data_IF_775041275232
#
_entry.id   IF_775041275232
#
_cell.length_a   1.000
_cell.length_b   1.000
_cell.length_c   1.000
_cell.angle_alpha   90.00
_cell.angle_beta   90.00
_cell.angle_gamma   90.00
#
_symmetry.space_group_name_H-M   'P 1'
#
loop_
_entity.id
_entity.type
_entity.pdbx_description
1 polymer ?
#
# COMPACT_ATOMS: atom_id res chain seq x y z
N UNK A 1 -8.61 -50.54 47.65
CA UNK A 1 -8.11 -49.82 45.98
C UNK A 1 -9.28 -48.90 46.05
N UNK A 2 -8.77 -47.57 46.77
CA UNK A 2 -9.00 -46.57 46.16
C UNK A 2 -8.23 -45.94 44.89
N UNK A 3 -8.91 -45.87 43.97
CA UNK A 3 -8.33 -45.00 43.08
C UNK A 3 -8.49 -43.82 42.97
N UNK A 4 -7.52 -42.59 42.80
CA UNK A 4 -7.85 -41.49 43.25
C UNK A 4 -7.47 -40.81 42.24
N UNK A 5 -8.35 -40.35 41.66
CA UNK A 5 -7.66 -39.22 40.37
C UNK A 5 -6.63 -38.21 40.78
N UNK A 6 -5.51 -38.61 39.99
CA UNK A 6 -4.80 -37.64 39.73
C UNK A 6 -4.70 -36.24 39.34
N UNK A 7 -4.38 -34.96 40.36
CA UNK A 7 -4.84 -33.85 39.72
C UNK A 7 -3.84 -33.64 38.44
N UNK A 8 -4.77 -33.29 37.17
CA UNK A 8 -3.83 -33.28 35.92
C UNK A 8 -3.19 -31.67 36.56
N UNK A 9 -1.87 -31.60 35.88
CA UNK A 9 -1.66 -30.33 36.17
C UNK A 9 -1.15 -29.61 35.02
N UNK A 10 -2.43 -28.58 35.59
CA UNK A 10 -3.06 -27.68 34.96
C UNK A 10 -1.73 -26.22 34.13
N UNK A 11 -0.69 -26.48 34.89
CA UNK A 11 0.52 -25.92 35.10
C UNK A 11 1.02 -25.71 33.65
N UNK A 12 0.99 -26.22 32.87
CA UNK A 12 2.09 -26.90 31.48
C UNK A 12 1.81 -25.43 30.54
N UNK A 13 1.04 -24.53 30.62
CA UNK A 13 0.50 -23.67 29.84
C UNK A 13 1.06 -22.46 30.36
N UNK A 14 1.44 -21.48 31.29
CA UNK A 14 2.00 -20.93 31.81
C UNK A 14 3.55 -20.35 31.14
N UNK A 15 3.59 -19.27 30.43
CA UNK A 15 5.33 -19.37 29.71
C UNK A 15 6.26 -19.27 31.31
N UNK A 16 6.88 -20.29 31.17
CA UNK A 16 7.50 -20.45 32.33
C UNK A 16 8.96 -19.17 32.91
N UNK A 17 9.02 -18.58 32.48
CA UNK A 17 9.56 -16.92 32.07
C UNK A 17 9.26 -15.76 31.18
N UNK A 18 8.85 -14.54 31.48
CA UNK A 18 8.73 -13.52 30.65
C UNK A 18 9.62 -13.41 29.20
N UNK A 19 10.85 -14.38 29.54
CA UNK A 19 11.30 -14.20 28.41
C UNK A 19 11.16 -15.38 26.98
N UNK A 20 10.59 -16.43 27.99
CA UNK A 20 10.08 -17.69 27.37
C UNK A 20 8.46 -17.49 26.59
N UNK A 21 7.88 -16.14 27.21
CA UNK A 21 6.86 -15.50 26.65
C UNK A 21 7.33 -14.93 25.41
N UNK A 22 8.20 -14.01 25.49
CA UNK A 22 9.02 -12.67 24.73
C UNK A 22 9.52 -13.74 22.89
N UNK A 23 10.03 -15.19 23.92
CA UNK A 23 10.19 -16.01 22.40
C UNK A 23 9.14 -16.52 22.03
N UNK A 24 8.44 -16.99 22.38
CA UNK A 24 6.63 -17.05 21.79
C UNK A 24 6.21 -16.42 21.02
N UNK A 25 6.19 -14.92 21.32
CA UNK A 25 5.74 -13.90 20.71
C UNK A 25 6.63 -13.58 19.47
N UNK A 26 7.65 -13.39 19.93
CA UNK A 26 9.10 -13.65 18.45
C UNK A 26 8.47 -14.23 17.25
N UNK A 27 8.63 -15.91 17.87
CA UNK A 27 8.22 -16.62 17.04
C UNK A 27 7.12 -16.35 16.10
N UNK A 28 5.74 -16.31 16.83
CA UNK A 28 5.05 -16.18 15.95
C UNK A 28 4.52 -15.05 15.04
N UNK A 29 5.37 -13.94 15.63
CA UNK A 29 5.41 -12.86 14.76
C UNK A 29 6.18 -12.98 13.37
N UNK A 30 7.44 -13.90 13.70
CA UNK A 30 8.34 -14.11 12.61
C UNK A 30 7.45 -15.20 11.66
N UNK A 31 6.41 -16.13 12.24
CA UNK A 31 5.64 -16.75 10.99
C UNK A 31 4.55 -16.25 10.63
N UNK A 32 3.83 -15.46 11.28
CA UNK A 32 2.87 -14.52 10.58
C UNK A 32 3.35 -13.43 9.84
N UNK A 33 4.63 -13.12 9.54
CA UNK A 33 5.27 -12.18 8.44
C UNK A 33 5.84 -13.39 7.61
N UNK A 34 6.47 -13.78 7.61
CA UNK A 34 6.52 -15.06 6.48
C UNK A 34 5.48 -15.65 5.89
N UNK A 35 4.42 -15.59 6.29
CA UNK A 35 3.10 -15.84 5.41
C UNK A 35 2.72 -15.04 4.68
N UNK A 36 2.32 -13.51 4.99
CA UNK A 36 1.91 -12.29 5.03
C UNK A 36 2.68 -12.03 4.02
N UNK A 37 4.38 -12.17 4.14
CA UNK A 37 5.05 -11.65 2.68
C UNK A 37 4.67 -11.37 1.45
N UNK A 38 4.50 -13.28 1.25
CA UNK A 38 3.68 -13.57 0.04
C UNK A 38 3.07 -12.48 -0.57
N UNK A 39 1.95 -12.22 0.27
CA UNK A 39 0.63 -11.25 -0.48
C UNK A 39 1.32 -10.06 -0.74
N UNK A 40 2.43 -9.21 0.42
CA UNK A 40 2.66 -8.19 0.29
C UNK A 40 3.60 -7.57 -0.53
N UNK A 41 4.57 -8.54 -1.11
CA UNK A 41 5.47 -8.39 -2.41
C UNK A 41 4.71 -8.22 -3.61
N UNK A 42 3.41 -9.04 -3.88
CA UNK A 42 2.49 -9.41 -4.98
C UNK A 42 1.66 -7.97 -4.91
N UNK A 43 1.14 -7.57 -3.68
CA UNK A 43 0.67 -6.09 -3.46
C UNK A 43 1.37 -4.86 -4.38
N UNK A 44 3.12 -4.91 -3.73
CA UNK A 44 3.74 -3.75 -4.60
C UNK A 44 3.90 -4.16 -5.97
N UNK A 45 4.20 -5.29 -6.56
CA UNK A 45 4.50 -5.32 -7.89
C UNK A 45 3.44 -5.37 -8.76
N UNK A 46 1.84 -5.43 -8.47
CA UNK A 46 0.57 -5.50 -9.23
C UNK A 46 0.20 -3.72 -9.39
N UNK A 47 0.82 -3.12 -8.23
CA UNK A 47 0.78 -1.52 -7.95
C UNK A 47 1.88 -0.41 -8.60
N UNK A 48 3.05 -0.97 -8.83
CA UNK A 48 4.18 -0.62 -9.52
C UNK A 48 4.02 -0.61 -10.90
N UNK A 49 3.25 -2.15 -11.15
CA UNK A 49 3.01 -2.24 -13.15
C UNK A 49 1.72 -1.30 -13.55
N UNK A 50 1.26 -1.15 -12.85
CA UNK A 50 -0.37 -0.34 -12.59
C UNK A 50 -0.02 1.13 -13.12
N UNK A 51 0.83 1.73 -11.76
CA UNK A 51 1.35 3.44 -11.42
C UNK A 51 2.29 3.48 -12.98
N UNK A 52 2.96 2.44 -13.39
CA UNK A 52 4.15 2.71 -14.51
C UNK A 52 3.25 3.02 -15.61
N UNK A 53 2.35 1.94 -15.99
CA UNK A 53 1.35 1.59 -17.20
C UNK A 53 0.38 2.96 -17.25
N UNK A 54 0.07 3.53 -16.16
CA UNK A 54 -0.86 5.25 -16.06
C UNK A 54 -0.22 6.13 -16.36
N UNK A 55 1.34 6.15 -15.69
CA UNK A 55 2.11 7.42 -15.52
C UNK A 55 1.97 7.50 -17.19
N UNK A 56 2.84 6.53 -18.04
CA UNK A 56 2.99 6.27 -19.57
C UNK A 56 1.78 6.59 -20.54
N UNK A 57 0.69 6.09 -20.22
CA UNK A 57 -0.50 6.65 -20.56
C UNK A 57 -0.70 7.79 -20.85
N UNK A 58 -0.99 8.42 -19.62
CA UNK A 58 -1.33 10.04 -19.13
C UNK A 58 -0.30 10.40 -19.98
N UNK A 59 1.27 10.54 -19.99
CA UNK A 59 1.95 10.62 -20.63
C UNK A 59 1.48 10.88 -22.02
N UNK A 60 1.56 9.80 -22.60
CA UNK A 60 1.31 9.51 -24.53
C UNK A 60 -0.20 10.12 -24.62
N UNK A 61 -1.20 10.27 -23.88
CA UNK A 61 -2.36 10.77 -23.92
C UNK A 61 -2.01 12.44 -24.18
N UNK A 62 -1.15 13.35 -22.89
CA UNK A 62 -0.78 14.39 -22.86
C UNK A 62 -0.46 14.71 -24.46
N UNK A 63 0.51 14.16 -25.00
CA UNK A 63 1.39 14.20 -26.54
C UNK A 63 0.49 14.04 -27.64
N UNK A 64 -0.85 13.85 -27.39
CA UNK A 64 -1.65 13.06 -28.80
C UNK A 64 -0.96 12.02 -29.17
N UNK A 65 -0.17 11.21 -28.92
CA UNK A 65 -0.05 10.15 -29.46
C UNK A 65 -1.32 9.03 -29.34
N UNK A 66 -2.06 8.87 -28.07
CA UNK A 66 -3.50 8.62 -28.12
C UNK A 66 -4.06 9.08 -27.76
N UNK A 67 -5.68 9.07 -27.92
CA UNK A 67 -6.89 9.83 -27.90
C UNK A 67 -7.39 9.84 -26.61
N UNK A 68 -8.13 10.65 -25.47
CA UNK A 68 -8.17 10.57 -24.11
C UNK A 68 -9.11 9.59 -23.98
N UNK A 69 -10.24 9.22 -24.70
CA UNK A 69 -11.47 7.71 -24.90
C UNK A 69 -10.11 6.73 -24.40
N UNK A 70 -9.22 6.54 -25.15
CA UNK A 70 -8.77 5.29 -25.30
C UNK A 70 -7.60 5.14 -23.87
N UNK A 71 -6.88 6.26 -23.93
CA UNK A 71 -6.67 6.45 -22.12
C UNK A 71 -7.10 6.02 -20.97
N UNK A 72 -8.15 6.95 -20.96
CA UNK A 72 -9.29 6.66 -20.40
C UNK A 72 -9.88 5.09 -19.90
N UNK A 73 -10.29 4.40 -21.29
CA UNK A 73 -10.69 3.20 -20.91
C UNK A 73 -9.33 2.29 -20.67
N UNK A 74 -8.10 2.27 -20.52
CA UNK A 74 -7.37 1.39 -20.43
C UNK A 74 -6.60 1.69 -19.16
N UNK A 75 -6.49 2.83 -19.18
CA UNK A 75 -6.43 3.28 -16.98
C UNK A 75 -7.25 2.88 -16.49
N UNK A 76 -8.68 2.98 -16.76
CA UNK A 76 -10.04 2.42 -16.03
C UNK A 76 -9.37 1.07 -15.54
N UNK A 77 -9.28 0.09 -16.65
CA UNK A 77 -8.99 -0.82 -16.92
C UNK A 77 -8.10 -1.60 -15.78
N UNK A 78 -6.72 -0.85 -15.81
CA UNK A 78 -5.25 -0.87 -14.86
C UNK A 78 -5.62 -0.90 -13.94
N UNK A 79 -6.29 -0.11 -13.64
CA UNK A 79 -7.28 0.32 -12.17
C UNK A 79 -7.89 -0.51 -11.57
N UNK A 80 -8.77 -0.89 -12.50
CA UNK A 80 -9.71 -2.53 -11.94
C UNK A 80 -9.45 -3.87 -11.83
N UNK A 81 -7.75 -3.63 -12.38
CA UNK A 81 -7.62 -4.77 -12.52
C UNK A 81 -6.31 -4.73 -10.98
N UNK A 82 -5.54 -3.22 -10.92
CA UNK A 82 -5.22 -3.65 -9.52
C UNK A 82 -5.51 -3.52 -8.15
N UNK A 83 -6.94 -2.60 -8.25
CA UNK A 83 -7.95 -2.80 -7.34
C UNK A 83 -8.40 -3.99 -6.75
N UNK A 84 -8.76 -4.99 -8.03
CA UNK A 84 -9.67 -6.77 -7.74
C UNK A 84 -7.90 -7.01 -7.10
N UNK A 85 -7.02 -6.94 -7.82
CA UNK A 85 -6.07 -7.77 -7.00
C UNK A 85 -5.87 -7.70 -6.11
N UNK A 86 -5.65 -6.42 -5.43
CA UNK A 86 -5.15 -5.77 -3.72
C UNK A 86 -6.53 -6.15 -2.93
N UNK A 87 -7.57 -6.05 -3.65
CA UNK A 87 -8.14 -6.36 -2.94
C UNK A 87 -9.14 -7.73 -2.43
N UNK A 88 -8.41 -8.52 -2.98
CA UNK A 88 -8.15 -10.01 -2.85
C UNK A 88 -7.04 -10.62 -2.33
N UNK A 89 -6.07 -9.93 -2.43
CA UNK A 89 -4.81 -10.08 -1.45
C UNK A 89 -5.46 -9.78 -0.18
N UNK A 90 -5.57 -8.69 0.16
CA UNK A 90 -5.80 -8.35 1.39
C UNK A 90 -7.33 -8.97 2.34
N UNK A 91 -8.17 -9.56 1.80
CA UNK A 91 -9.47 -10.04 1.73
C UNK A 91 -8.42 -11.66 2.43
N UNK A 92 -7.71 -11.92 1.57
CA UNK A 92 -6.67 -13.30 1.92
C UNK A 92 -6.02 -13.29 2.99
N UNK A 93 -5.45 -12.51 3.08
CA UNK A 93 -4.37 -11.75 4.07
C UNK A 93 -4.77 -11.60 6.12
N UNK A 94 -6.28 -11.18 5.65
CA UNK A 94 -6.84 -10.96 6.56
C UNK A 94 -7.86 -12.49 7.06
N UNK A 95 -7.69 -13.29 6.87
CA UNK A 95 -8.81 -14.48 6.84
C UNK A 95 -8.23 -15.32 8.33
N UNK A 96 -8.72 -15.26 9.01
CA UNK A 96 -7.97 -15.62 10.58
C UNK A 96 -8.20 -14.85 11.35
N UNK A 97 -7.80 -13.55 11.28
CA UNK A 97 -7.12 -12.23 12.32
C UNK A 97 -8.37 -12.44 12.79
N UNK A 98 -8.50 -12.61 14.00
CA UNK A 98 -9.29 -12.04 15.12
C UNK A 98 -8.84 -10.87 16.27
N UNK A 99 -10.29 -10.11 17.34
CA UNK A 99 -9.56 -9.32 17.98
C UNK A 99 -9.13 -8.10 17.98
N UNK A 100 -8.66 -7.07 18.25
CA UNK A 100 -8.05 -5.78 17.97
C UNK A 100 -7.37 -5.80 16.59
N UNK A 101 -6.70 -6.74 16.56
CA UNK A 101 -5.67 -6.27 15.23
C UNK A 101 -6.79 -6.15 13.93
N UNK A 102 -8.00 -7.40 13.99
CA UNK A 102 -8.86 -7.11 13.17
C UNK A 102 -9.59 -5.98 13.09
N UNK A 103 -9.97 -4.78 13.98
CA UNK A 103 -10.65 -3.94 14.32
C UNK A 103 -9.57 -2.90 13.58
N UNK A 104 -8.45 -3.07 13.93
CA UNK A 104 -7.53 -1.94 13.55
C UNK A 104 -7.10 -2.39 11.72
N UNK A 105 -6.92 -3.43 11.42
CA UNK A 105 -6.75 -3.69 9.46
C UNK A 105 -7.84 -3.00 9.07
N UNK A 106 -9.61 -3.67 9.47
CA UNK A 106 -10.38 -2.46 8.94
C UNK A 106 -10.79 -1.44 8.95
N UNK A 107 -10.58 -0.53 10.08
CA UNK A 107 -10.31 0.84 10.17
C UNK A 107 -9.10 1.55 9.29
N UNK A 108 -8.24 0.99 9.40
CA UNK A 108 -7.13 1.43 8.12
C UNK A 108 -7.55 0.75 6.93
N UNK A 109 -8.22 -0.46 6.60
CA UNK A 109 -8.42 -0.35 5.25
C UNK A 109 -10.04 0.68 4.58
N UNK A 110 -10.72 1.29 5.37
CA UNK A 110 -11.53 1.77 5.59
C UNK A 110 -11.25 3.24 5.78
N UNK A 111 -10.31 3.54 5.77
CA UNK A 111 -9.23 5.14 5.69
C UNK A 111 -9.02 5.30 4.24
N UNK A 112 -8.93 4.48 3.17
CA UNK A 112 -7.88 4.32 2.49
C UNK A 112 -9.35 5.03 1.45
N UNK A 113 -10.35 4.49 0.96
CA UNK A 113 -11.71 4.58 -0.03
C UNK A 113 -11.99 6.27 0.40
N UNK A 114 -12.54 6.20 1.71
CA UNK A 114 -12.82 7.55 2.53
C UNK A 114 -11.88 8.60 2.48
N UNK A 115 -10.77 8.32 2.42
CA UNK A 115 -9.94 9.90 2.32
C UNK A 115 -9.51 10.12 0.63
N UNK A 116 -9.18 8.97 -0.20
CA UNK A 116 -9.00 9.31 -1.15
C UNK A 116 -10.51 10.17 -1.88
N UNK A 117 -11.22 9.64 -1.71
CA UNK A 117 -12.79 10.41 -2.12
C UNK A 117 -12.52 11.77 -1.40
N UNK A 118 -12.52 12.14 0.02
CA UNK A 118 -12.53 13.02 0.76
C UNK A 118 -11.42 14.19 -0.17
N UNK A 119 -10.17 13.64 -0.71
CA UNK A 119 -8.75 14.45 -1.26
C UNK A 119 -9.78 15.20 -2.67
N UNK A 120 -10.71 14.03 -3.25
CA UNK A 120 -10.76 14.03 -4.55
C UNK A 120 -11.52 15.30 -4.62
N UNK A 121 -12.83 15.26 -3.22
CA UNK A 121 -14.20 16.68 -2.93
C UNK A 121 -13.00 17.85 -2.58
N UNK A 122 -11.78 17.78 -1.97
CA UNK A 122 -11.37 18.74 -1.95
C UNK A 122 -10.37 19.27 -2.59
N UNK A 123 -10.08 18.38 -3.62
CA UNK A 123 -9.42 19.38 -4.52
C UNK A 123 -10.46 19.95 -5.68
N UNK A 124 -11.63 19.35 -6.10
CA UNK A 124 -12.35 19.88 -6.78
C UNK A 124 -13.03 21.54 -6.42
N UNK A 125 -13.09 21.20 -4.84
CA UNK A 125 -13.58 22.45 -4.43
C UNK A 125 -13.18 23.40 -4.67
N UNK A 126 -11.25 23.14 -4.46
CA UNK A 126 -10.30 24.37 -4.09
C UNK A 126 -10.01 24.69 -5.84
N UNK A 127 -10.22 24.12 -6.78
CA UNK A 127 -10.41 24.25 -8.11
C UNK A 127 -11.33 25.31 -8.44
N UNK A 128 -12.32 25.15 -8.07
CA UNK A 128 -13.90 26.20 -8.26
C UNK A 128 -13.71 27.41 -7.42
N UNK A 129 -13.44 27.36 -6.24
CA UNK A 129 -13.27 28.45 -5.42
C UNK A 129 -12.28 28.88 -5.60
N UNK A 130 -10.72 28.94 -5.83
CA UNK A 130 -9.41 29.19 -6.34
C UNK A 130 -9.17 30.17 -7.54
N UNK A 131 -10.20 29.27 -8.70
CA UNK A 131 -9.83 29.50 -10.08
C UNK A 131 -8.95 29.10 -10.33
N UNK A 132 -8.55 27.77 -10.75
CA UNK A 132 -7.53 27.25 -10.73
C UNK A 132 -7.33 26.48 -11.86
N UNK A 133 -6.42 26.64 -12.84
CA UNK A 133 -6.38 26.46 -14.20
C UNK A 133 -6.08 24.73 -14.81
N UNK A 134 -6.75 24.09 -15.56
CA UNK A 134 -6.58 22.89 -16.08
C UNK A 134 -4.86 22.69 -16.08
N UNK A 135 -4.23 23.19 -16.66
CA UNK A 135 -2.47 23.17 -15.99
C UNK A 135 -2.24 23.07 -14.87
N UNK A 136 -2.70 23.99 -14.04
CA UNK A 136 -2.20 23.76 -12.72
C UNK A 136 -2.93 22.88 -12.12
N UNK A 137 -4.13 21.84 -12.31
CA UNK A 137 -4.51 21.06 -11.84
C UNK A 137 -4.07 19.94 -11.88
N UNK A 138 -3.52 19.69 -13.46
CA UNK A 138 -2.49 18.61 -13.96
C UNK A 138 -1.43 17.91 -13.12
N UNK A 139 -0.99 19.06 -12.76
CA UNK A 139 0.45 19.07 -11.67
C UNK A 139 -0.44 18.59 -9.83
N UNK A 140 -1.07 19.58 -9.46
CA UNK A 140 -1.24 19.96 -8.42
C UNK A 140 -2.21 17.89 -7.69
N UNK A 141 -3.22 17.72 -8.54
CA UNK A 141 -4.13 16.76 -8.44
C UNK A 141 -2.70 15.37 -8.23
N UNK A 142 -2.17 14.81 -9.53
CA UNK A 142 -1.48 14.10 -8.74
C UNK A 142 -0.65 14.27 -7.71
N UNK A 143 0.25 15.24 -7.54
CA UNK A 143 1.12 15.37 -6.24
C UNK A 143 -0.03 15.34 -4.91
N UNK A 144 -0.72 15.87 -4.78
CA UNK A 144 -1.61 16.05 -3.25
C UNK A 144 -1.97 14.84 -3.47
N UNK A 145 -2.78 13.26 -4.25
CA UNK A 145 -2.90 12.11 -4.37
C UNK A 145 -1.46 11.04 -3.52
N UNK A 146 0.03 11.54 -4.21
CA UNK A 146 1.21 11.47 -3.98
C UNK A 146 1.56 11.61 -2.20
N UNK A 147 1.30 12.95 -2.29
CA UNK A 147 1.58 12.72 -0.46
C UNK A 147 0.70 12.14 0.06
N UNK A 148 -0.76 11.83 0.11
CA UNK A 148 -1.83 10.68 0.91
C UNK A 148 -1.39 9.93 0.67
N UNK A 149 -1.23 9.26 -0.36
CA UNK A 149 -0.54 8.02 -0.28
C UNK A 149 0.75 7.46 0.88
N UNK A 150 1.46 8.63 0.40
CA UNK A 150 2.81 8.29 1.09
C UNK A 150 2.50 8.16 2.10
N UNK A 151 2.17 9.19 2.46
CA UNK A 151 1.52 9.33 4.27
C UNK A 151 0.82 8.32 4.72
N UNK A 152 0.09 7.50 4.13
CA UNK A 152 -0.95 6.18 4.73
C UNK A 152 0.62 5.18 4.44
N UNK A 153 1.28 4.62 3.75
CA UNK A 153 2.39 4.13 3.40
C UNK A 153 3.40 4.24 4.60
N UNK A 154 3.65 5.43 4.63
CA UNK A 154 4.60 5.29 6.01
C UNK A 154 4.17 5.09 7.33
N UNK A 155 2.76 5.52 7.49
CA UNK A 155 1.91 5.65 8.85
C UNK A 155 1.88 3.75 8.80
N UNK A 156 1.43 3.06 7.75
CA UNK A 156 1.34 1.73 7.86
C UNK A 156 2.89 0.89 8.30
N UNK A 157 3.69 1.31 7.85
CA UNK A 157 5.21 0.94 7.68
C UNK A 157 5.34 1.00 8.92
N UNK A 158 5.18 2.26 10.02
CA UNK A 158 5.55 2.56 11.41
C UNK A 158 4.58 2.02 12.19
N UNK A 159 3.65 1.77 12.07
CA UNK A 159 2.36 1.07 12.85
C UNK A 159 2.83 -0.57 13.00
N UNK A 160 3.07 -1.49 11.41
CA UNK A 160 3.21 -2.68 11.49
C UNK A 160 4.39 -2.94 11.88
N UNK A 161 5.63 -2.31 12.01
CA UNK A 161 6.99 -2.19 11.86
C UNK A 161 7.53 -2.67 10.49
N UNK A 162 6.96 -2.47 9.36
CA UNK A 162 6.65 -3.05 8.43
C UNK A 162 8.38 -1.58 7.01
N UNK A 163 9.43 -1.44 7.67
CA UNK A 163 10.25 -0.52 7.23
C UNK A 163 10.43 -0.64 5.19
N UNK A 164 10.15 -1.47 4.92
CA UNK A 164 9.87 -1.13 3.25
C UNK A 164 8.73 -0.51 2.93
N UNK A 165 8.05 -0.54 3.36
CA UNK A 165 6.39 0.23 3.33
C UNK A 165 6.41 1.62 3.90
N UNK A 166 7.62 1.60 4.95
CA UNK A 166 7.71 2.71 5.38
C UNK A 166 8.66 3.57 4.47
N UNK A 167 9.93 3.21 4.24
CA UNK A 167 10.55 3.92 3.48
C UNK A 167 10.35 4.41 1.93
N UNK A 168 9.38 3.68 1.56
CA UNK A 168 8.32 3.79 0.00
C UNK A 168 7.34 4.50 0.10
N UNK A 169 6.65 4.88 1.60
CA UNK A 169 5.88 5.80 1.76
C UNK A 169 6.45 7.50 1.69
N UNK A 170 7.56 7.70 1.98
CA UNK A 170 8.43 8.53 2.10
C UNK A 170 9.19 8.95 1.21
N UNK A 171 9.18 7.83 0.11
CA UNK A 171 9.86 8.18 -1.56
C UNK A 171 8.94 8.63 -2.24
N UNK A 172 7.71 8.27 -1.94
CA UNK A 172 6.40 8.04 -2.87
C UNK A 172 5.59 10.08 -2.76
N UNK A 173 5.98 10.36 -1.58
CA UNK A 173 6.22 11.90 -0.69
C UNK A 173 7.33 12.61 -1.49
N UNK A 174 8.57 11.65 -1.46
CA UNK A 174 9.60 12.93 -2.22
C UNK A 174 9.05 12.95 -3.74
N UNK A 175 9.00 11.67 -4.40
CA UNK A 175 8.40 11.57 -6.04
C UNK A 175 7.27 12.69 -6.40
N UNK A 176 6.31 12.68 -5.35
CA UNK A 176 5.03 13.59 -5.71
C UNK A 176 5.62 15.28 -5.51
N UNK A 177 6.62 15.35 -4.66
CA UNK A 177 7.28 17.06 -4.58
C UNK A 177 7.96 17.25 -5.74
N UNK A 178 8.65 15.94 -6.41
CA UNK A 178 9.81 16.58 -7.21
C UNK A 178 8.57 16.93 -8.37
N UNK A 179 7.50 15.68 -8.58
CA UNK A 179 6.85 16.30 -10.00
C UNK A 179 6.46 17.11 -10.34
N UNK A 180 6.26 18.43 -9.55
CA UNK A 180 5.90 19.71 -9.32
C UNK A 180 6.40 20.75 -9.82
N UNK A 181 7.91 20.09 -9.90
CA UNK A 181 9.20 20.99 -10.09
C UNK A 181 9.52 21.05 -11.43
N UNK A 182 8.62 19.39 -11.97
CA UNK A 182 9.34 19.03 -13.84
C UNK A 182 7.89 19.55 -14.35
N UNK A 183 6.63 19.49 -13.98
CA UNK A 183 5.62 20.06 -14.72
C UNK A 183 5.14 18.83 -15.56
N UNK A 184 3.52 19.62 -15.72
CA UNK A 184 3.02 18.95 -16.90
C UNK A 184 4.00 18.76 -18.18
N UNK A 185 3.79 17.91 -19.16
CA UNK A 185 2.98 16.47 -18.85
C UNK A 185 4.64 15.67 -18.69
N UNK A 186 5.82 15.95 -18.24
CA UNK A 186 6.64 14.85 -17.86
C UNK A 186 6.25 14.34 -16.20
N UNK A 187 5.42 15.25 -15.39
CA UNK A 187 5.29 15.29 -14.17
C UNK A 187 4.79 13.56 -14.25
N UNK A 188 3.77 13.40 -15.07
CA UNK A 188 2.74 11.93 -15.07
C UNK A 188 4.18 10.26 -15.16
N UNK A 189 5.11 10.76 -15.97
CA UNK A 189 5.92 10.00 -16.00
C UNK A 189 7.20 10.39 -14.68
N UNK A 190 7.23 10.88 -14.08
CA UNK A 190 7.85 10.82 -12.74
C UNK A 190 6.76 10.63 -11.79
N UNK A 191 5.82 10.38 -11.63
CA UNK A 191 4.98 9.47 -11.13
C UNK A 191 5.22 7.92 -11.29
N UNK A 192 4.76 7.70 -12.26
CA UNK A 192 4.70 6.38 -13.09
C UNK A 192 5.73 5.84 -13.05
N UNK A 193 6.94 6.34 -13.09
CA UNK A 193 8.54 5.37 -13.26
C UNK A 193 9.04 5.83 -11.69
N UNK A 194 8.63 6.99 -11.12
CA UNK A 194 9.36 6.94 -9.94
C UNK A 194 8.42 6.37 -8.48
N UNK A 195 7.30 7.09 -8.38
CA UNK A 195 6.41 5.88 -7.23
C UNK A 195 6.17 4.65 -7.60
N UNK A 196 6.06 4.20 -9.08
CA UNK A 196 5.35 2.90 -9.70
C UNK A 196 6.88 2.26 -9.38
N UNK A 197 8.02 2.69 -10.09
CA UNK A 197 9.35 2.02 -10.04
C UNK A 197 9.85 1.56 -8.80
N UNK A 198 9.19 2.67 -7.85
CA UNK A 198 9.71 2.65 -6.25
C UNK A 198 9.04 1.21 -5.48
N UNK A 199 7.85 1.07 -6.13
CA UNK A 199 7.28 -0.20 -5.33
C UNK A 199 7.47 -1.66 -6.54
N UNK A 200 7.69 -1.31 -7.54
CA UNK A 200 8.50 -2.58 -8.14
C UNK A 200 10.15 -3.10 -7.47
N UNK A 201 10.93 -2.11 -7.29
CA UNK A 201 12.00 -2.27 -6.48
C UNK A 201 11.77 -2.93 -5.33
N UNK A 202 10.58 -2.71 -4.17
CA UNK A 202 10.79 -3.20 -3.13
C UNK A 202 9.72 -4.10 -3.43
N UNK A 203 8.88 -4.78 -3.71
CA UNK A 203 8.22 -6.04 -4.79
C UNK A 203 9.00 -7.40 -4.73
N UNK A 204 9.96 -6.54 -5.77
CA UNK A 204 10.99 -7.04 -6.38
C UNK A 204 12.12 -8.02 -5.07
N UNK A 205 12.36 -6.79 -4.53
CA UNK A 205 13.41 -7.25 -3.29
C UNK A 205 12.64 -8.42 -2.12
N UNK A 206 11.59 -8.05 -2.26
CA UNK A 206 10.59 -9.19 -1.05
C UNK A 206 10.74 -10.15 -1.63
N UNK A 207 10.47 -10.76 -2.91
CA UNK A 207 10.41 -12.00 -3.70
C UNK A 207 11.99 -12.50 -3.68
N UNK A 208 12.80 -11.79 -3.72
CA UNK A 208 14.42 -12.18 -4.20
C UNK A 208 14.90 -12.69 -2.94
N UNK A 209 14.77 -12.29 -1.83
CA UNK A 209 14.58 -12.45 -0.28
C UNK A 209 14.66 -13.71 -0.03
N UNK A 210 13.19 -14.46 -0.81
CA UNK A 210 12.53 -15.34 -0.86
C UNK A 210 12.87 -16.37 -1.07
N UNK A 211 13.63 -15.99 -2.20
CA UNK A 211 14.23 -17.60 -3.15
C UNK A 211 15.94 -17.99 -2.63
N UNK A 212 16.19 -17.01 -1.65
CA UNK A 212 17.77 -16.96 -1.15
C UNK A 212 17.45 -18.07 0.33
N UNK A 213 16.44 -17.90 0.94
CA UNK A 213 15.66 -18.77 1.95
C UNK A 213 15.46 -20.43 1.97
#
# INVERSE_FOLDING_TARGET
MTDRPEPTTLDEDRPGSPADAMDIIRSQQAKVNAQLAPETALFFLFWGVAWVLIGVLAYLNSTDVIGGTTAGFVGAAVLLVAGGASAWVGIRSGRGVTGDSARQGMLYGLSWPIIMTLVGVFIGAAASTLGLTDVQMSVLVPAIFALVVGALYSAAGAIWGHVPNYVLGLWIVAVGVISVFVGFPVNTLVFGIGAGGGMLVVGGMEMARRGRR
#
